data_IF_531756444918
#
_entry.id   IF_531756444918
#
_cell.length_a   1.000
_cell.length_b   1.000
_cell.length_c   1.000
_cell.angle_alpha   90.00
_cell.angle_beta   90.00
_cell.angle_gamma   90.00
#
_symmetry.space_group_name_H-M   'P 1'
#
loop_
_entity.id
_entity.type
_entity.pdbx_description
1 polymer ?
#
# COMPACT_ATOMS: atom_id res chain seq x y z
N UNK A 1 11.27 -2.09 4.13
CA UNK A 1 10.23 -1.43 4.76
C UNK A 1 10.06 -2.10 6.22
N UNK A 2 10.56 -1.00 6.84
CA UNK A 2 9.74 -1.73 8.44
C UNK A 2 8.47 -2.05 9.20
N UNK A 3 8.47 -3.20 9.42
CA UNK A 3 6.98 -4.03 9.82
C UNK A 3 5.72 -2.68 10.21
N UNK A 4 6.00 -2.11 10.94
CA UNK A 4 5.30 -1.51 11.93
C UNK A 4 4.68 -0.18 10.85
N UNK A 5 5.35 0.43 9.41
CA UNK A 5 4.71 1.11 9.09
C UNK A 5 3.44 0.66 8.37
N UNK A 6 3.29 -0.34 8.51
CA UNK A 6 1.96 -1.32 7.53
C UNK A 6 0.57 -1.43 9.05
N UNK A 7 1.36 -0.55 10.29
CA UNK A 7 0.26 -1.07 11.35
C UNK A 7 -0.50 0.46 11.82
N UNK A 8 -1.93 0.21 12.07
CA UNK A 8 -2.94 0.86 11.31
C UNK A 8 -2.79 2.29 12.73
N UNK A 9 -2.61 1.67 13.85
CA UNK A 9 -2.33 2.13 15.38
C UNK A 9 -1.29 3.56 15.14
N UNK A 10 -0.16 3.05 13.90
CA UNK A 10 1.29 3.71 13.76
C UNK A 10 0.88 4.53 13.05
N UNK A 11 -0.32 4.37 11.57
CA UNK A 11 -0.34 4.85 11.03
C UNK A 11 -1.52 6.19 10.85
N UNK A 12 -2.57 5.69 12.19
CA UNK A 12 -3.49 6.67 12.57
C UNK A 12 -2.94 8.00 13.49
N UNK A 13 -1.62 7.26 14.13
CA UNK A 13 -0.57 7.85 15.15
C UNK A 13 -0.04 9.62 14.28
N UNK A 14 0.74 9.07 12.71
CA UNK A 14 0.88 9.75 12.16
C UNK A 14 -0.26 10.54 11.97
N UNK A 15 -1.30 10.22 11.36
CA UNK A 15 -2.53 10.99 10.84
C UNK A 15 -2.73 11.84 11.87
N UNK A 16 -2.54 11.54 13.03
CA UNK A 16 -3.18 12.67 14.15
C UNK A 16 -2.48 13.67 14.41
N UNK A 17 -0.29 13.47 13.89
CA UNK A 17 0.32 14.74 13.90
C UNK A 17 0.23 15.86 13.41
N UNK A 18 -0.82 15.96 11.42
CA UNK A 18 -1.64 16.46 11.00
C UNK A 18 -2.76 16.99 11.17
N UNK A 19 -3.45 15.94 11.38
CA UNK A 19 -5.20 16.06 11.84
C UNK A 19 -5.62 15.00 12.74
N UNK A 20 -5.60 15.48 14.10
CA UNK A 20 -6.07 14.86 14.74
C UNK A 20 -7.88 14.36 14.73
N UNK A 21 -9.07 15.35 13.98
CA UNK A 21 -10.29 15.22 13.87
C UNK A 21 -9.84 13.75 12.95
N UNK A 22 -9.28 13.87 11.71
CA UNK A 22 -9.17 12.67 10.32
C UNK A 22 -8.57 11.35 11.06
N UNK A 23 -8.13 11.70 12.23
CA UNK A 23 -7.25 10.37 12.35
C UNK A 23 -8.26 9.36 13.24
N UNK A 24 -9.30 9.63 13.17
CA UNK A 24 -10.65 9.21 13.87
C UNK A 24 -11.64 8.24 12.48
N UNK A 25 -11.45 9.16 11.48
CA UNK A 25 -12.28 9.06 10.32
C UNK A 25 -12.23 7.27 10.43
N UNK A 26 -12.84 6.72 9.50
CA UNK A 26 -12.68 5.10 9.20
C UNK A 26 -12.29 5.50 7.61
N UNK A 27 -11.79 5.95 6.80
CA UNK A 27 -10.80 6.02 5.67
C UNK A 27 -9.94 7.76 5.92
N UNK A 28 -8.84 7.74 6.93
CA UNK A 28 -8.14 9.01 7.00
C UNK A 28 -7.24 9.29 5.95
N UNK A 29 -7.11 8.57 4.81
CA UNK A 29 -6.43 8.99 3.48
C UNK A 29 -6.90 8.66 2.46
N UNK A 30 -6.69 9.90 1.88
CA UNK A 30 -7.34 10.04 0.31
C UNK A 30 -6.54 9.00 -0.84
N UNK A 31 -5.81 8.98 -0.87
CA UNK A 31 -4.84 8.60 -1.56
C UNK A 31 -3.43 8.19 -1.23
N UNK A 32 -2.95 6.33 -0.92
CA UNK A 32 -2.41 6.33 -0.18
C UNK A 32 -1.17 5.76 -1.89
N UNK A 33 -0.21 6.33 -2.13
CA UNK A 33 1.07 6.23 -3.27
C UNK A 33 2.11 5.36 -2.79
N UNK A 34 2.36 3.99 -3.11
CA UNK A 34 3.14 3.11 -2.81
C UNK A 34 4.07 3.18 -4.24
N UNK A 35 5.24 2.99 -4.07
CA UNK A 35 6.23 2.43 -5.20
C UNK A 35 6.44 0.79 -5.35
N UNK A 36 5.84 0.40 -6.24
CA UNK A 36 5.37 -1.10 -6.35
C UNK A 36 6.56 -1.77 -6.14
N UNK A 37 7.54 -1.43 -6.90
CA UNK A 37 8.91 -2.22 -7.47
C UNK A 37 10.08 -0.90 -7.44
N UNK A 38 11.44 -1.41 -6.53
CA UNK A 38 12.09 -0.09 -6.63
C UNK A 38 13.02 -0.31 -7.61
N UNK A 39 13.73 0.74 -7.51
CA UNK A 39 15.00 0.94 -9.08
C UNK A 39 15.46 -0.65 -8.32
N UNK A 40 16.07 -0.93 -7.07
CA UNK A 40 16.90 -1.89 -7.22
C UNK A 40 16.51 -3.16 -6.78
N UNK A 41 15.46 -3.42 -7.53
CA UNK A 41 14.86 -4.39 -7.28
C UNK A 41 13.43 -5.07 -6.25
N UNK A 42 13.42 -4.46 -5.69
CA UNK A 42 12.62 -5.14 -4.21
C UNK A 42 11.03 -4.62 -4.52
N UNK A 43 10.23 -5.60 -4.66
CA UNK A 43 8.84 -5.62 -5.33
C UNK A 43 8.32 -6.13 -4.10
N UNK A 44 7.09 -5.22 -4.23
CA UNK A 44 6.29 -5.44 -3.22
C UNK A 44 4.69 -6.67 -3.12
N UNK A 45 4.84 -7.23 -2.20
CA UNK A 45 3.27 -8.22 -2.52
C UNK A 45 2.07 -7.33 -2.53
N UNK A 46 1.46 -6.92 -3.72
CA UNK A 46 0.84 -6.08 -3.56
C UNK A 46 -0.84 -6.75 -2.51
N UNK A 47 -1.36 -7.41 -2.67
CA UNK A 47 -2.22 -8.37 -2.10
C UNK A 47 -1.67 -7.73 -0.61
N UNK A 48 -0.82 -8.42 0.05
CA UNK A 48 -0.45 -7.88 1.67
C UNK A 48 -0.82 -6.15 2.14
N UNK A 49 0.08 -5.69 0.80
CA UNK A 49 -0.43 -3.87 1.32
C UNK A 49 -1.30 -3.65 1.04
N UNK A 50 -2.63 -3.60 0.24
CA UNK A 50 -3.99 -3.73 0.30
C UNK A 50 -4.67 -4.43 1.10
N UNK A 51 -4.55 -5.68 1.59
CA UNK A 51 -5.28 -6.18 3.01
C UNK A 51 -4.43 -5.35 4.56
N UNK A 52 -3.53 -4.58 4.62
CA UNK A 52 -2.96 -4.41 5.72
C UNK A 52 -3.43 -2.70 5.82
N UNK A 53 -3.55 -2.16 4.61
CA UNK A 53 -3.50 -0.36 4.62
C UNK A 53 -4.74 -0.12 3.97
N UNK A 54 -5.41 -0.95 3.33
CA UNK A 54 -6.64 -0.61 2.01
C UNK A 54 -7.76 -0.09 2.62
N UNK A 55 -7.92 -0.46 3.97
CA UNK A 55 -9.50 -0.09 4.48
C UNK A 55 -9.16 1.47 5.12
N UNK A 56 -8.08 1.68 5.14
CA UNK A 56 -7.96 3.28 5.40
C UNK A 56 -7.30 3.93 4.50
N UNK A 57 -7.83 3.86 2.94
CA UNK A 57 -7.46 5.09 2.08
C UNK A 57 -8.63 4.72 1.42
N UNK A 58 -8.81 5.94 0.81
CA UNK A 58 -10.19 5.50 -0.42
C UNK A 58 -9.49 5.45 -1.74
N UNK A 59 -7.90 5.24 -1.94
CA UNK A 59 -7.71 4.76 -3.32
C UNK A 59 -5.89 4.54 -2.76
N UNK A 60 -5.58 3.41 -3.66
CA UNK A 60 -3.71 3.35 -3.37
C UNK A 60 -3.69 3.32 -5.08
N UNK A 61 -2.30 4.03 -5.29
CA UNK A 61 -1.90 4.13 -6.55
C UNK A 61 -0.62 3.37 -6.15
N UNK A 62 -0.41 2.32 -7.29
CA UNK A 62 0.91 1.73 -7.34
C UNK A 62 1.59 2.51 -7.98
N UNK A 63 2.85 2.99 -7.84
CA UNK A 63 3.70 3.53 -9.30
C UNK A 63 4.61 2.32 -9.15
N UNK A 64 4.64 1.35 -10.51
CA UNK A 64 4.85 0.64 -10.99
C UNK A 64 5.44 0.37 -12.24
N UNK A 65 6.08 1.76 -12.45
CA UNK A 65 7.35 2.11 -13.04
C UNK A 65 8.42 1.01 -13.79
N UNK A 66 9.05 0.65 -12.67
CA UNK A 66 9.61 -0.71 -12.90
C UNK A 66 9.65 -1.94 -12.85
N UNK A 67 8.30 -1.76 -12.86
CA UNK A 67 7.65 -3.42 -12.90
C UNK A 67 6.41 -3.20 -13.77
N UNK A 68 5.45 -4.03 -13.97
CA UNK A 68 4.29 -4.53 -14.74
C UNK A 68 4.29 -5.76 -15.14
N UNK A 69 5.27 -6.53 -15.40
CA UNK A 69 5.43 -8.22 -15.95
C UNK A 69 5.40 -8.98 -15.00
N UNK A 70 5.10 -8.32 -13.41
CA UNK A 70 4.62 -9.81 -12.57
C UNK A 70 3.76 -10.09 -12.82
N UNK A 71 2.13 -9.46 -13.30
CA UNK A 71 1.27 -9.91 -13.87
C UNK A 71 1.23 -11.18 -14.99
N UNK A 72 2.57 -11.10 -15.40
CA UNK A 72 2.17 -12.28 -16.50
C UNK A 72 3.53 -13.77 -15.98
N UNK A 73 3.56 -13.36 -14.75
CA UNK A 73 4.83 -14.46 -14.55
C UNK A 73 4.35 -15.10 -12.99
N UNK A 74 3.36 -16.59 -12.89
CA UNK A 74 3.10 -17.17 -11.88
C UNK A 74 3.29 -16.98 -10.95
N UNK A 75 4.71 -17.21 -10.03
CA UNK A 75 5.69 -17.19 -9.33
C UNK A 75 5.15 -15.63 -8.97
N UNK A 76 5.18 -14.55 -9.14
CA UNK A 76 4.55 -13.04 -8.96
C UNK A 76 3.54 -12.88 -8.83
N UNK A 77 2.41 -14.10 -8.89
CA UNK A 77 0.95 -13.43 -8.78
C UNK A 77 0.55 -12.42 -7.93
N UNK A 78 0.88 -12.40 -7.02
CA UNK A 78 0.55 -11.91 -6.10
C UNK A 78 1.05 -10.36 -5.67
N UNK A 79 2.29 -10.09 -6.51
CA UNK A 79 3.04 -8.60 -6.79
C UNK A 79 2.14 -7.98 -7.52
N UNK A 80 1.46 -8.33 -8.57
CA UNK A 80 0.51 -7.70 -9.34
C UNK A 80 -1.06 -7.07 -8.78
N UNK A 81 -1.11 -5.93 -8.52
CA UNK A 81 -2.62 -5.24 -7.76
C UNK A 81 -3.48 -5.69 -9.27
N UNK A 82 -3.35 -5.98 -9.61
CA UNK A 82 -4.82 -6.08 -10.93
C UNK A 82 -4.87 -7.70 -10.88
N UNK A 83 -4.28 -8.41 -10.10
CA UNK A 83 -4.79 -9.63 -9.77
C UNK A 83 -5.36 -10.31 -8.31
N UNK A 84 -5.50 -9.35 -7.70
CA UNK A 84 -6.41 -8.91 -6.37
C UNK A 84 -7.57 -9.64 -6.30
N UNK A 85 -8.00 -10.66 -6.92
CA UNK A 85 -9.64 -12.01 -6.66
C UNK A 85 -9.53 -12.77 -5.55
#
# INVERSE_FOLDING_TARGET
>A
ILDHCFDESYIRQLVAEKSPEKANAKRPIRLAVIQLGTYDGTIYNARQVVDKIGHLCDYIFFDSAWVGYEQFIPMMKDCSPLLLE
#
